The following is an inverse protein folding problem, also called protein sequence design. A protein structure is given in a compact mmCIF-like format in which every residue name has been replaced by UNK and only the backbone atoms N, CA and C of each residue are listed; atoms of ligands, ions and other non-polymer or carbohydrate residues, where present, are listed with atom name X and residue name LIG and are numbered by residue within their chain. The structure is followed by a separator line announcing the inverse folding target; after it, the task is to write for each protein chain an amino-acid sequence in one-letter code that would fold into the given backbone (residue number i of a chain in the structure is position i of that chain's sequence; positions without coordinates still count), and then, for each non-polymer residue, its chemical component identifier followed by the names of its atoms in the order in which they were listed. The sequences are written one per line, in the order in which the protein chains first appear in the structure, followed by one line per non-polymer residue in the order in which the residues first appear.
data_IF_111852488379
#
_entry.id   IF_111852488379
#
_cell.length_a   1.000
_cell.length_b   1.000
_cell.length_c   1.000
_cell.angle_alpha   90.00
_cell.angle_beta   90.00
_cell.angle_gamma   90.00
#
_symmetry.space_group_name_H-M   'P 1'
#
loop_
_entity.id
_entity.type
_entity.pdbx_description
1 polymer ?
#
# COMPACT_ATOMS: atom_id res chain seq x y z
N UNK A 1 22.49 1.14 -8.13
CA UNK A 1 22.33 2.06 -6.78
C UNK A 1 21.49 1.87 -5.98
N UNK A 2 20.43 2.22 -5.76
CA UNK A 2 19.37 1.77 -4.71
C UNK A 2 19.07 0.69 -4.05
N UNK A 3 19.42 -0.02 -5.04
CA UNK A 3 19.29 -1.93 -4.69
C UNK A 3 20.33 -2.34 -4.05
N UNK A 4 21.56 -1.84 -4.13
CA UNK A 4 22.54 -1.87 -3.68
C UNK A 4 23.04 -1.43 -2.61
N UNK A 5 21.85 -0.72 -1.96
CA UNK A 5 22.41 0.47 -0.76
C UNK A 5 21.53 -0.63 0.39
N UNK A 6 20.88 -1.93 0.12
CA UNK A 6 20.11 -2.38 1.14
C UNK A 6 18.79 -1.80 1.72
N UNK A 7 18.49 -0.71 0.86
CA UNK A 7 17.43 0.42 0.89
C UNK A 7 16.14 0.03 0.63
N UNK A 8 14.95 -0.13 0.63
CA UNK A 8 13.95 -0.46 0.37
C UNK A 8 13.43 0.71 0.04
N UNK A 9 13.07 1.03 -1.58
CA UNK A 9 12.35 2.19 -2.38
C UNK A 9 10.70 2.03 -2.17
N UNK A 10 10.43 3.48 -1.39
CA UNK A 10 8.73 3.35 -1.18
C UNK A 10 8.62 4.07 -3.05
N UNK A 11 7.38 3.16 -3.45
CA UNK A 11 7.37 3.77 -5.17
C UNK A 11 5.62 3.94 -4.96
N UNK A 12 5.83 5.52 -5.40
CA UNK A 12 3.80 5.46 -5.79
C UNK A 12 3.77 6.10 -7.31
N UNK A 13 3.14 4.68 -7.82
CA UNK A 13 3.05 4.07 -9.31
C UNK A 13 1.84 3.90 -9.39
N UNK A 14 1.42 3.63 -10.88
CA UNK A 14 0.25 2.76 -11.33
C UNK A 14 0.02 1.38 -11.57
N UNK A 15 -0.71 0.18 -11.68
CA UNK A 15 -0.34 -0.63 -11.70
C UNK A 15 -0.05 -1.16 -12.97
N UNK A 16 -0.25 -0.64 -14.21
CA UNK A 16 0.76 -0.78 -15.56
C UNK A 16 2.23 -0.24 -15.11
N UNK A 17 2.56 0.43 -14.27
CA UNK A 17 4.07 0.25 -13.75
C UNK A 17 4.71 -0.74 -13.38
N UNK A 18 3.87 -1.30 -12.85
CA UNK A 18 4.35 -2.73 -11.89
C UNK A 18 4.50 -3.79 -12.55
N UNK A 19 3.46 -3.99 -13.86
CA UNK A 19 3.58 -5.29 -14.86
C UNK A 19 5.37 -4.97 -15.72
N UNK A 20 5.55 -3.20 -16.22
CA UNK A 20 6.82 -2.96 -16.57
C UNK A 20 7.79 -3.38 -15.76
N UNK A 21 7.88 -3.61 -14.50
CA UNK A 21 8.98 -3.56 -13.59
C UNK A 21 9.05 -5.44 -13.67
N UNK A 22 8.05 -5.42 -13.33
CA UNK A 22 8.15 -7.46 -13.56
C UNK A 22 9.04 -8.14 -15.21
N UNK A 23 8.76 -7.15 -16.26
CA UNK A 23 9.26 -7.20 -17.49
C UNK A 23 10.72 -6.85 -17.09
N UNK A 24 11.07 -5.78 -15.99
CA UNK A 24 12.47 -5.74 -16.14
C UNK A 24 12.83 -6.72 -14.85
N UNK A 25 12.47 -7.64 -14.53
CA UNK A 25 12.83 -8.58 -13.50
C UNK A 25 13.12 -7.71 -12.26
N UNK A 26 12.30 -6.78 -11.88
CA UNK A 26 11.98 -6.08 -10.82
C UNK A 26 11.15 -6.39 -10.22
N UNK A 27 10.89 -7.27 -9.07
CA UNK A 27 9.65 -7.89 -8.68
C UNK A 27 9.20 -6.90 -7.22
N UNK A 28 8.38 -5.70 -7.09
CA UNK A 28 8.05 -5.34 -5.80
C UNK A 28 6.95 -5.60 -4.81
N UNK A 29 7.44 -5.71 -3.90
CA UNK A 29 6.24 -6.13 -2.71
C UNK A 29 5.17 -5.01 -3.06
N UNK A 30 4.11 -5.57 -3.01
CA UNK A 30 2.84 -5.08 -3.11
C UNK A 30 1.65 -4.95 -2.23
N UNK A 31 2.01 -3.93 -1.20
CA UNK A 31 1.08 -3.73 0.28
C UNK A 31 -0.01 -3.30 -0.40
N UNK A 32 -1.09 -3.61 -0.21
CA UNK A 32 -2.79 -3.12 0.17
C UNK A 32 -3.28 -2.99 1.42
N UNK A 33 -3.39 -1.25 1.83
CA UNK A 33 -4.56 -1.32 2.59
C UNK A 33 -5.58 -0.86 2.74
N UNK A 34 -6.76 -1.86 3.06
CA UNK A 34 -8.31 -2.33 2.76
C UNK A 34 -8.56 -1.57 4.07
N UNK A 35 -9.03 -0.30 3.52
CA UNK A 35 -10.41 0.76 4.93
C UNK A 35 -11.75 -0.25 4.26
N UNK A 36 -12.25 -0.16 5.73
CA UNK A 36 -13.80 -1.04 6.11
C UNK A 36 -14.80 0.03 5.66
N UNK A 37 -14.49 1.69 5.31
CA UNK A 37 -15.59 2.67 5.28
C UNK A 37 -14.82 3.81 4.56
N UNK A 38 -15.33 4.62 4.32
CA UNK A 38 -15.12 5.64 3.52
C UNK A 38 -15.08 6.76 5.24
N UNK A 39 -15.91 6.80 6.05
CA UNK A 39 -15.75 7.31 7.53
C UNK A 39 -14.05 6.94 8.41
N UNK A 40 -13.71 5.52 7.73
CA UNK A 40 -12.65 5.22 8.69
C UNK A 40 -11.21 5.87 8.04
N UNK A 41 -11.18 5.93 6.65
CA UNK A 41 -10.29 6.92 5.80
C UNK A 41 -10.50 8.25 6.46
N UNK A 42 -11.39 8.93 6.56
CA UNK A 42 -11.98 10.59 7.08
C UNK A 42 -11.02 10.71 8.35
N UNK A 43 -11.11 9.14 9.26
CA UNK A 43 -11.18 9.48 10.82
C UNK A 43 -9.70 8.88 11.10
N UNK A 44 -8.47 8.61 9.57
CA UNK A 44 -7.45 8.78 9.90
C UNK A 44 -6.69 9.93 10.14
N UNK A 45 -6.21 10.04 11.48
CA UNK A 45 -5.07 11.13 11.70
C UNK A 45 -3.44 10.78 12.37
N UNK A 46 -2.56 11.60 11.93
CA UNK A 46 -2.07 11.81 12.47
C UNK A 46 -1.14 13.20 12.95
N UNK A 47 -0.32 13.11 14.40
CA UNK A 47 -0.12 14.48 15.47
C UNK A 47 1.08 15.63 14.63
N UNK A 48 1.47 14.88 14.19
CA UNK A 48 2.82 15.39 12.75
C UNK A 48 2.65 15.66 11.66
N UNK A 49 1.98 14.93 10.94
CA UNK A 49 2.02 14.43 9.08
C UNK A 49 0.69 14.65 8.71
N UNK A 50 -0.67 14.38 9.61
CA UNK A 50 -2.29 15.25 8.57
C UNK A 50 -3.09 14.89 10.04
N UNK A 51 -2.69 16.16 10.17
CA UNK A 51 -3.89 16.91 11.55
C UNK A 51 -4.92 17.22 10.41
N UNK A 52 -5.53 17.56 9.12
CA UNK A 52 -6.72 17.80 8.87
C UNK A 52 -7.32 16.54 8.63
N UNK A 53 -8.82 16.45 9.03
CA UNK A 53 -9.42 15.37 8.30
C UNK A 53 -10.03 15.49 7.26
N UNK A 54 -9.84 14.53 5.76
CA UNK A 54 -10.54 14.36 4.75
C UNK A 54 -11.98 15.02 4.92
N UNK A 55 -12.57 15.64 3.70
CA UNK A 55 -13.75 16.13 3.19
C UNK A 55 -14.46 14.99 3.29
N UNK A 56 -15.72 14.85 3.47
CA UNK A 56 -16.57 13.46 3.44
C UNK A 56 -16.69 13.07 1.78
N UNK A 57 -16.47 14.35 0.70
CA UNK A 57 -16.79 13.93 -0.38
C UNK A 57 -15.69 13.08 -0.90
N UNK A 58 -14.06 14.04 -0.12
CA UNK A 58 -12.75 12.95 -0.75
C UNK A 58 -12.83 11.64 -0.29
N UNK A 59 -12.81 11.17 1.30
CA UNK A 59 -13.03 9.71 1.89
C UNK A 59 -13.46 9.29 1.39
N UNK A 60 -15.26 9.54 1.03
CA UNK A 60 -15.86 8.82 -0.18
C UNK A 60 -15.14 8.25 -1.60
N UNK A 61 -14.77 9.25 -2.33
CA UNK A 61 -13.80 9.15 -3.60
C UNK A 61 -12.96 8.18 -3.14
N UNK A 62 -11.79 8.16 -2.40
CA UNK A 62 -11.24 7.73 -2.17
C UNK A 62 -11.09 6.29 -1.57
N UNK A 63 -12.29 5.73 -1.15
CA UNK A 63 -12.87 4.37 -0.70
C UNK A 63 -13.27 4.02 -1.75
N UNK A 64 -14.38 4.74 -2.65
CA UNK A 64 -14.66 4.18 -4.08
C UNK A 64 -13.25 3.51 -4.89
N UNK A 65 -12.71 4.78 -4.56
CA UNK A 65 -10.96 4.39 -5.64
C UNK A 65 -10.29 3.00 -5.21
N UNK A 66 -10.56 2.92 -4.10
CA UNK A 66 -9.51 2.08 -3.23
C UNK A 66 -10.37 0.39 -3.51
N UNK A 67 -11.89 0.20 -3.39
CA UNK A 67 -12.65 -0.67 -3.48
C UNK A 67 -12.18 -1.37 -4.76
N UNK A 68 -12.65 -0.49 -5.99
CA UNK A 68 -12.23 -0.52 -8.05
C UNK A 68 -10.44 -1.48 -7.56
N UNK A 69 -9.84 -0.58 -7.08
CA UNK A 69 -8.10 -1.13 -7.07
C UNK A 69 -8.32 -2.60 -6.65
N UNK A 70 -8.76 -3.08 -5.54
CA UNK A 70 -8.75 -4.03 -4.93
C UNK A 70 -9.68 -5.00 -5.81
N UNK A 71 -10.52 -4.59 -6.46
CA UNK A 71 -11.36 -5.54 -7.31
C UNK A 71 -10.71 -5.76 -8.37
N UNK A 72 -10.03 -4.97 -9.65
CA UNK A 72 -9.41 -5.14 -10.41
C UNK A 72 -7.82 -5.63 -10.42
N UNK A 73 -6.84 -5.35 -9.36
CA UNK A 73 -5.91 -5.62 -9.17
C UNK A 73 -5.67 -6.66 -7.77
N UNK A 74 -6.54 -7.17 -7.02
CA UNK A 74 -5.79 -8.04 -5.87
C UNK A 74 -5.06 -9.40 -6.17
N UNK A 75 -5.16 -9.59 -7.32
CA UNK A 75 -4.12 -10.86 -7.49
C UNK A 75 -2.65 -10.41 -8.04
N UNK A 76 -2.84 -8.39 -7.88
CA UNK A 76 -0.92 -8.50 -7.49
C UNK A 76 -0.21 -8.02 -6.46
N UNK A 77 -1.25 -8.13 -5.45
CA UNK A 77 -1.18 -7.67 -4.21
C UNK A 77 -0.41 -8.62 -3.34
N UNK A 78 1.35 -8.60 -3.22
CA UNK A 78 1.85 -9.33 -2.04
C UNK A 78 1.47 -9.60 -0.46
N UNK A 79 0.52 -8.39 -0.14
CA UNK A 79 -0.34 -8.41 1.08
C UNK A 79 -1.00 -7.75 1.31
N UNK A 80 -2.15 -8.00 1.80
CA UNK A 80 -3.38 -6.67 2.63
C UNK A 80 -3.27 -6.65 3.46
N UNK A 81 -3.18 -5.40 3.99
CA UNK A 81 -3.18 -5.29 5.98
C UNK A 81 -4.87 -4.70 5.77
N UNK A 82 -5.33 -5.20 6.97
CA UNK A 82 -6.59 -4.16 7.66
C UNK A 82 -6.28 -2.33 8.07
N UNK A 83 -6.68 -1.24 7.05
CA UNK A 83 -7.24 -0.03 7.52
C UNK A 83 -7.14 0.19 8.91
N UNK A 84 -6.77 1.51 9.43
CA UNK A 84 -7.33 1.52 11.24
C UNK A 84 -5.73 2.34 11.28
N UNK A 85 -6.20 2.29 12.60
CA UNK A 85 -4.67 3.20 13.33
C UNK A 85 -3.74 3.37 12.66
N UNK A 86 -2.78 4.01 12.84
CA UNK A 86 -1.55 4.47 11.47
C UNK A 86 -0.38 3.65 12.44
N UNK A 87 -0.21 3.88 13.28
CA UNK A 87 0.87 2.86 14.16
C UNK A 87 0.90 1.43 14.10
N UNK A 88 -0.48 0.89 14.09
CA UNK A 88 -0.57 -0.62 14.01
C UNK A 88 -0.65 -0.84 12.89
N UNK A 89 -0.91 -0.33 11.47
CA UNK A 89 -0.72 -0.15 9.72
C UNK A 89 0.88 0.33 9.86
N UNK A 90 1.67 0.98 10.03
CA UNK A 90 3.02 0.82 10.56
C UNK A 90 3.79 -0.67 10.46
N UNK A 91 3.32 -1.29 11.77
CA UNK A 91 3.84 -2.14 12.57
C UNK A 91 3.97 -3.46 11.57
N UNK A 92 2.58 -2.98 10.92
CA UNK A 92 2.10 -4.69 9.84
C UNK A 92 3.39 -4.41 8.73
N UNK A 93 2.88 -3.31 8.14
CA UNK A 93 3.10 -2.35 6.86
C UNK A 93 5.56 -3.20 6.97
N UNK A 94 5.93 -2.76 8.10
CA UNK A 94 6.83 -3.36 8.42
C UNK A 94 7.25 -5.11 8.31
N UNK A 95 6.19 -5.34 9.03
CA UNK A 95 6.60 -6.71 9.04
C UNK A 95 6.20 -7.57 7.88
N UNK A 96 5.39 -7.30 7.15
CA UNK A 96 5.06 -7.85 5.92
C UNK A 96 6.11 -7.37 4.87
N UNK A 97 6.89 -5.97 5.16
CA UNK A 97 8.36 -5.98 4.48
C UNK A 97 8.91 -7.19 4.44
N UNK A 98 9.33 -7.32 5.98
CA UNK A 98 10.34 -7.93 5.94
C UNK A 98 10.33 -9.39 6.02
N UNK A 99 9.00 -9.90 5.94
CA UNK A 99 8.36 -11.60 5.62
C UNK A 99 8.74 -11.72 3.91
N UNK A 100 7.66 -10.58 3.19
CA UNK A 100 8.26 -10.78 1.67
C UNK A 100 9.65 -10.77 1.31
N UNK A 101 10.47 -9.75 1.73
CA UNK A 101 11.88 -9.38 1.43
C UNK A 101 12.88 -11.07 1.59
N UNK A 102 11.90 -11.98 2.22
CA UNK A 102 12.58 -13.07 2.89
C UNK A 102 12.11 -14.23 1.95
N UNK A 103 10.79 -14.17 1.16
CA UNK A 103 10.49 -15.31 0.31
C UNK A 103 11.41 -15.17 -1.00
N UNK A 104 11.18 -16.40 -1.32
CA UNK A 104 11.72 -16.70 -2.97
C UNK A 104 10.93 -16.78 -3.66
N UNK A 105 11.16 -15.98 -4.72
CA UNK A 105 10.71 -15.39 -6.09
C UNK A 105 10.66 -16.04 -7.12
N UNK A 106 9.49 -16.94 -7.84
CA UNK A 106 9.52 -17.42 -9.05
C UNK A 106 9.99 -16.40 -10.20
N UNK A 107 11.45 -16.74 -10.60
CA UNK A 107 12.37 -15.53 -11.78
C UNK A 107 11.37 -16.48 -13.18
#
# INVERSE_FOLDING_TARGET
EICDSNVHCLLNVSPGAIERMHQSKVYPIIIFVRHKSAKQIRDIRDPQFLKDRASNKLAKEQFDHFQKMEQDYSHIFSAVIPGGNLAEMCMQIKTVICKEQKKVIWV
#
